data_IF_037757274461
#
_entry.id   IF_037757274461
#
_cell.length_a   1.000
_cell.length_b   1.000
_cell.length_c   1.000
_cell.angle_alpha   90.00
_cell.angle_beta   90.00
_cell.angle_gamma   90.00
#
_symmetry.space_group_name_H-M   'P 1'
#
loop_
_entity.id
_entity.type
_entity.pdbx_description
1 polymer ?
#
# COMPACT_ATOMS: atom_id res chain seq x y z
N UNK A 1 -22.34 -16.11 -19.64
CA UNK A 1 -21.33 -17.46 -18.94
C UNK A 1 -22.16 -17.73 -17.25
N UNK A 2 -22.09 -18.72 -16.36
CA UNK A 2 -22.51 -18.82 -15.11
C UNK A 2 -21.60 -19.20 -14.26
N UNK A 3 -21.68 -18.67 -12.97
CA UNK A 3 -20.04 -19.09 -12.35
C UNK A 3 -20.92 -19.66 -10.86
N UNK A 4 -20.63 -21.10 -10.47
CA UNK A 4 -20.97 -21.82 -9.76
C UNK A 4 -20.26 -21.60 -8.67
N UNK A 5 -20.19 -20.97 -7.63
CA UNK A 5 -19.28 -20.76 -6.34
C UNK A 5 -19.82 -21.50 -5.31
N UNK A 6 -18.86 -22.53 -5.11
CA UNK A 6 -18.88 -23.52 -3.44
C UNK A 6 -18.33 -23.07 -2.51
N UNK A 7 -17.93 -22.24 -2.87
CA UNK A 7 -17.17 -21.46 -1.50
C UNK A 7 -18.25 -20.08 -0.61
N UNK A 8 -17.58 -20.28 0.48
CA UNK A 8 -18.17 -19.59 1.70
C UNK A 8 -18.06 -18.19 1.15
N UNK A 9 -17.04 -17.83 0.18
CA UNK A 9 -16.54 -16.51 0.07
C UNK A 9 -16.67 -15.71 -1.35
N UNK A 10 -16.73 -14.62 -1.37
CA UNK A 10 -17.35 -13.73 -2.52
C UNK A 10 -16.54 -13.97 -3.64
N UNK A 11 -17.14 -14.75 -4.81
CA UNK A 11 -15.82 -15.03 -6.09
C UNK A 11 -16.71 -14.22 -7.29
N UNK A 12 -16.12 -13.85 -8.03
CA UNK A 12 -16.58 -13.19 -9.52
C UNK A 12 -15.19 -13.71 -10.60
N UNK A 13 -15.74 -13.13 -11.67
CA UNK A 13 -14.86 -13.38 -13.02
C UNK A 13 -14.84 -12.18 -13.80
N UNK A 14 -13.57 -11.74 -14.70
CA UNK A 14 -13.34 -11.07 -15.55
C UNK A 14 -12.86 -11.07 -16.78
N UNK A 15 -12.88 -10.49 -18.09
CA UNK A 15 -11.82 -10.90 -19.22
C UNK A 15 -10.19 -10.01 -18.69
N UNK A 16 -9.41 -11.22 -19.14
CA UNK A 16 -7.88 -10.91 -19.18
C UNK A 16 -7.43 -10.65 -20.49
N UNK A 17 -6.39 -10.37 -20.82
CA UNK A 17 -6.01 -10.10 -21.91
C UNK A 17 -4.03 -10.43 -21.62
N UNK A 18 -3.78 -12.10 -22.69
CA UNK A 18 -2.39 -12.46 -22.59
C UNK A 18 -1.78 -11.67 -23.32
N UNK A 19 -0.33 -11.71 -23.12
CA UNK A 19 0.72 -10.99 -23.72
C UNK A 19 0.81 -10.81 -25.62
N UNK A 20 0.16 -11.98 -25.68
CA UNK A 20 0.07 -12.17 -27.48
C UNK A 20 -1.47 -11.82 -28.17
N UNK A 21 -2.33 -10.95 -27.00
CA UNK A 21 -3.89 -10.71 -27.08
C UNK A 21 -4.24 -11.71 -27.61
N UNK A 22 -4.77 -12.78 -26.89
CA UNK A 22 -5.55 -13.46 -26.72
C UNK A 22 -5.92 -13.44 -25.29
N UNK A 23 -7.48 -13.63 -25.06
CA UNK A 23 -8.45 -13.46 -24.18
C UNK A 23 -7.93 -14.99 -22.97
N UNK A 24 -7.93 -14.52 -21.92
CA UNK A 24 -8.11 -14.73 -20.88
C UNK A 24 -9.75 -14.57 -19.87
N UNK A 25 -9.89 -16.22 -19.44
CA UNK A 25 -10.92 -16.35 -18.12
C UNK A 25 -10.01 -15.76 -17.00
N UNK A 26 -10.00 -14.52 -16.17
CA UNK A 26 -10.00 -14.70 -14.97
C UNK A 26 -10.79 -14.60 -13.52
N UNK A 27 -10.95 -15.77 -12.45
CA UNK A 27 -11.57 -16.14 -11.89
C UNK A 27 -10.98 -15.58 -10.40
N UNK A 28 -11.74 -14.89 -9.27
CA UNK A 28 -11.05 -14.41 -8.62
C UNK A 28 -12.14 -15.09 -7.15
N UNK A 29 -11.70 -15.79 -6.03
CA UNK A 29 -12.21 -15.89 -5.01
C UNK A 29 -11.95 -15.13 -3.79
N UNK A 30 -12.35 -14.07 -3.16
CA UNK A 30 -12.10 -13.33 -1.99
C UNK A 30 -12.04 -13.71 -0.54
N UNK A 31 -11.38 -13.53 0.21
CA UNK A 31 -11.50 -13.99 1.66
C UNK A 31 -11.05 -12.66 2.82
N UNK A 32 -11.86 -12.29 3.51
CA UNK A 32 -11.17 -11.16 4.66
C UNK A 32 -11.24 -12.12 6.17
N UNK A 33 -10.46 -11.86 6.71
CA UNK A 33 -9.93 -12.16 8.27
C UNK A 33 -8.87 -11.89 8.99
N UNK A 34 -9.58 -11.43 10.26
CA UNK A 34 -9.00 -10.65 11.44
C UNK A 34 -7.60 -11.10 11.52
N UNK A 35 -7.02 -10.10 12.02
CA UNK A 35 -5.42 -10.45 12.34
C UNK A 35 -5.77 -10.34 14.38
N UNK A 36 -5.35 -11.84 14.46
CA UNK A 36 -5.04 -11.69 15.85
C UNK A 36 -4.74 -10.99 16.89
N UNK A 37 -4.88 -10.60 17.85
CA UNK A 37 -4.55 -10.00 18.75
C UNK A 37 -3.76 -10.41 19.60
N UNK A 38 -3.71 -11.85 19.70
CA UNK A 38 -3.39 -12.58 20.67
C UNK A 38 -1.18 -13.20 19.95
N UNK A 39 -0.66 -12.74 20.53
CA UNK A 39 0.46 -12.75 20.15
C UNK A 39 1.21 -14.49 20.03
N UNK A 40 0.43 -15.47 21.35
CA UNK A 40 1.21 -16.17 21.75
C UNK A 40 0.38 -17.52 21.12
N UNK A 41 -0.78 -17.14 19.96
CA UNK A 41 -1.46 -18.28 19.77
C UNK A 41 -1.85 -17.90 18.00
N UNK A 42 -0.54 -17.66 17.00
CA UNK A 42 -0.97 -17.37 15.84
C UNK A 42 -1.93 -18.13 15.09
N UNK A 43 -2.20 -19.37 15.50
CA UNK A 43 -2.76 -20.37 14.20
C UNK A 43 -4.04 -20.47 14.04
N UNK A 44 -4.52 -18.98 15.07
CA UNK A 44 -6.22 -19.00 13.86
C UNK A 44 -6.24 -17.36 13.24
N UNK A 45 -6.47 -17.48 12.34
CA UNK A 45 -7.40 -16.07 11.29
C UNK A 45 -8.82 -16.17 11.40
N UNK A 46 -9.15 -15.80 12.42
CA UNK A 46 -11.22 -15.92 12.52
C UNK A 46 -11.43 -15.26 11.03
N UNK A 47 -12.13 -15.55 10.51
CA UNK A 47 -13.16 -14.87 9.00
C UNK A 47 -13.43 -13.87 9.35
N UNK A 48 -13.39 -12.64 9.07
CA UNK A 48 -14.03 -11.44 9.48
C UNK A 48 -15.55 -11.27 8.99
N UNK A 49 -16.67 -11.11 9.89
CA UNK A 49 -18.09 -10.93 9.58
C UNK A 49 -18.05 -10.52 8.13
N UNK A 50 -17.97 -8.82 8.38
CA UNK A 50 -18.00 -8.30 7.33
C UNK A 50 -16.37 -8.44 6.16
N UNK A 51 -17.03 -8.83 5.04
CA UNK A 51 -15.95 -9.45 3.90
C UNK A 51 -15.87 -8.24 3.07
N UNK A 52 -14.66 -8.15 2.98
CA UNK A 52 -14.17 -7.13 2.07
C UNK A 52 -14.84 -7.49 0.54
N UNK A 53 -15.31 -6.10 -0.34
CA UNK A 53 -15.47 -7.12 -1.86
C UNK A 53 -14.45 -7.18 -2.90
N UNK A 54 -14.88 -7.86 -3.97
CA UNK A 54 -13.94 -8.22 -5.09
C UNK A 54 -13.89 -6.47 -5.57
N UNK A 55 -12.64 -6.17 -5.70
CA UNK A 55 -11.87 -4.97 -6.51
C UNK A 55 -12.23 -4.99 -8.18
N UNK A 56 -13.17 -4.22 -8.74
CA UNK A 56 -13.33 -4.48 -10.20
C UNK A 56 -12.26 -3.33 -10.75
N UNK A 57 -11.71 -2.15 -9.84
CA UNK A 57 -10.90 -1.09 -10.19
C UNK A 57 -9.98 -1.10 -9.24
N UNK A 58 -8.69 -0.56 -9.13
CA UNK A 58 -7.89 0.53 -7.94
C UNK A 58 -8.99 1.13 -7.28
N UNK A 59 -8.38 1.16 -6.36
CA UNK A 59 -8.75 2.10 -5.27
C UNK A 59 -7.51 2.60 -4.21
N UNK A 60 -7.55 4.43 -3.96
CA UNK A 60 -7.10 4.93 -3.64
C UNK A 60 -6.84 5.82 -2.23
N UNK A 61 -6.06 6.36 -1.99
CA UNK A 61 -6.32 6.83 -0.61
C UNK A 61 -6.99 8.29 -0.53
N UNK A 62 -7.16 8.26 -1.85
CA UNK A 62 -8.13 9.85 -1.67
C UNK A 62 -7.83 9.83 -3.88
N UNK A 63 -8.24 10.84 -4.01
CA UNK A 63 -8.23 11.03 -5.55
C UNK A 63 -7.74 10.84 -6.55
N UNK A 64 -7.81 9.52 -7.39
CA UNK A 64 -6.87 8.78 -8.42
C UNK A 64 -6.09 9.75 -9.39
N UNK A 65 -4.57 9.35 -8.97
CA UNK A 65 -3.68 10.05 -9.83
C UNK A 65 -3.09 11.10 -8.87
N UNK A 66 -3.42 11.84 -8.31
CA UNK A 66 -3.11 12.85 -7.06
C UNK A 66 -3.00 11.62 -5.43
N UNK A 67 -3.03 10.55 -5.22
CA UNK A 67 -2.81 9.62 -4.14
C UNK A 67 -2.81 8.56 -4.29
N UNK A 68 -1.70 8.18 -2.96
CA UNK A 68 -1.74 6.68 -3.42
C UNK A 68 -2.37 5.63 -3.49
N UNK A 69 -1.91 4.53 -4.12
CA UNK A 69 -2.75 2.89 -4.39
C UNK A 69 -3.11 2.65 -3.19
N UNK A 70 -4.24 2.29 -2.87
CA UNK A 70 -4.45 1.91 -1.54
C UNK A 70 -5.13 0.29 -1.87
N UNK A 71 -5.49 -0.23 -2.99
CA UNK A 71 -5.92 -1.46 -3.47
C UNK A 71 -5.97 -1.89 -4.90
N UNK A 72 -5.29 -2.83 -5.17
CA UNK A 72 -5.40 -3.16 -6.58
C UNK A 72 -6.53 -3.94 -7.05
N UNK A 73 -6.82 -3.48 -8.54
CA UNK A 73 -8.22 -4.29 -9.03
C UNK A 73 -7.30 -5.92 -8.68
N UNK A 74 -8.47 -6.69 -8.44
CA UNK A 74 -8.54 -7.74 -8.02
C UNK A 74 -7.89 -8.73 -9.37
N UNK A 75 -8.66 -8.76 -10.28
CA UNK A 75 -8.67 -9.51 -11.47
C UNK A 75 -7.27 -9.12 -12.61
N UNK A 76 -5.98 -9.22 -11.52
CA UNK A 76 -5.01 -9.39 -12.70
C UNK A 76 -4.56 -10.55 -13.39
N UNK A 77 -4.50 -10.95 -15.09
CA UNK A 77 -4.81 -11.26 -15.98
C UNK A 77 -3.38 -13.08 -15.77
N UNK A 78 -2.41 -12.57 -14.94
CA UNK A 78 -1.31 -13.64 -14.69
C UNK A 78 -0.84 -13.18 -13.28
N UNK A 79 -0.98 -14.21 -12.41
CA UNK A 79 -0.04 -13.92 -10.98
C UNK A 79 0.41 -14.91 -10.42
N UNK A 80 1.65 -15.27 -11.10
CA UNK A 80 2.81 -16.19 -10.96
C UNK A 80 3.16 -16.72 -9.35
N UNK A 81 2.99 -16.01 -8.60
CA UNK A 81 3.50 -15.73 -7.07
C UNK A 81 2.48 -15.25 -6.13
N UNK A 82 2.39 -15.22 -4.97
CA UNK A 82 1.42 -14.54 -3.88
C UNK A 82 2.46 -12.93 -3.44
N UNK A 83 1.69 -11.69 -4.00
CA UNK A 83 2.17 -10.45 -3.61
C UNK A 83 1.61 -10.21 -2.05
N UNK A 84 1.92 -9.77 -1.15
CA UNK A 84 2.02 -8.97 0.37
C UNK A 84 2.28 -7.65 -0.19
N UNK A 85 0.44 -7.37 0.13
CA UNK A 85 0.52 -5.88 0.20
C UNK A 85 0.81 -5.45 1.97
N UNK A 86 0.73 -4.21 2.15
CA UNK A 86 0.97 -3.66 3.67
C UNK A 86 0.31 -2.44 3.58
N UNK A 87 -0.69 -2.38 4.77
CA UNK A 87 -1.31 -0.96 5.05
C UNK A 87 -0.92 -0.85 6.53
N UNK A 88 -0.66 0.32 6.88
CA UNK A 88 -0.52 0.18 8.15
C UNK A 88 0.09 1.55 8.99
N UNK A 89 0.61 1.37 10.29
CA UNK A 89 1.70 2.64 10.78
C UNK A 89 2.68 1.51 11.53
N UNK A 90 3.80 2.71 11.60
CA UNK A 90 4.39 1.73 13.14
C UNK A 90 4.52 3.21 14.15
N UNK A 91 4.38 2.50 15.37
CA UNK A 91 4.08 3.24 16.71
C UNK A 91 5.60 3.55 17.16
N UNK A 92 5.25 4.61 17.86
CA UNK A 92 6.20 4.58 19.45
C UNK A 92 5.66 4.04 20.02
N UNK A 93 6.97 4.07 21.16
CA UNK A 93 6.80 3.49 22.75
C UNK A 93 5.82 4.24 23.76
N UNK A 94 5.08 3.47 24.28
CA UNK A 94 3.56 4.03 25.10
C UNK A 94 4.35 5.40 26.10
N UNK A 95 3.12 6.43 25.74
CA UNK A 95 3.93 7.54 25.98
C UNK A 95 5.18 8.11 25.68
N UNK A 96 5.62 8.04 24.83
CA UNK A 96 7.03 8.60 23.84
C UNK A 96 6.31 9.45 22.76
N UNK A 97 7.35 10.28 21.76
CA UNK A 97 7.41 10.35 20.72
C UNK A 97 9.15 9.96 19.93
N UNK A 98 9.25 9.64 18.73
CA UNK A 98 10.48 9.29 17.94
C UNK A 98 10.36 9.81 17.15
N UNK A 99 11.61 10.02 16.36
CA UNK A 99 11.93 10.57 14.89
C UNK A 99 11.57 9.21 14.04
N UNK A 100 12.12 8.05 14.54
CA UNK A 100 12.70 6.99 13.62
C UNK A 100 12.47 5.53 14.46
N UNK A 101 11.50 4.96 13.73
CA UNK A 101 11.42 3.30 14.64
C UNK A 101 11.59 2.15 13.63
N UNK A 102 12.17 1.32 14.47
CA UNK A 102 12.39 0.17 13.17
C UNK A 102 11.41 -0.90 13.64
N UNK A 103 10.74 -1.15 12.54
CA UNK A 103 9.96 -2.26 12.42
C UNK A 103 9.63 -3.36 11.59
N UNK A 104 9.17 -4.40 12.02
CA UNK A 104 9.23 -5.79 11.03
C UNK A 104 7.40 -6.24 10.92
N UNK A 105 7.46 -6.52 9.05
CA UNK A 105 6.96 -7.46 8.83
C UNK A 105 7.02 -9.21 8.56
N UNK A 106 6.40 -10.12 8.99
CA UNK A 106 6.70 -11.16 8.89
C UNK A 106 5.44 -11.84 8.63
N UNK A 107 5.54 -12.81 7.54
CA UNK A 107 4.64 -13.41 6.62
C UNK A 107 4.58 -14.66 6.11
N UNK A 108 4.72 -16.18 6.60
CA UNK A 108 5.35 -16.91 6.51
C UNK A 108 6.86 -16.94 6.74
N UNK A 109 7.46 -17.31 5.21
CA UNK A 109 8.75 -17.54 5.63
C UNK A 109 9.39 -16.10 4.95
N UNK A 110 8.51 -15.03 4.04
CA UNK A 110 8.88 -13.58 4.11
C UNK A 110 9.07 -12.84 5.63
N UNK A 111 10.19 -12.15 5.56
CA UNK A 111 10.77 -11.55 6.65
C UNK A 111 11.38 -10.29 6.20
N UNK A 112 10.76 -9.16 6.26
CA UNK A 112 11.24 -7.67 5.68
C UNK A 112 11.35 -6.87 7.35
N UNK A 113 12.37 -6.43 7.41
CA UNK A 113 12.27 -5.58 8.44
C UNK A 113 12.86 -3.57 7.95
N UNK A 114 12.64 -2.88 8.41
CA UNK A 114 12.50 -0.97 7.83
C UNK A 114 12.70 -0.28 8.48
N UNK A 115 12.95 1.39 8.33
CA UNK A 115 13.22 2.28 9.23
C UNK A 115 12.36 2.95 8.74
N UNK A 116 10.88 3.37 9.64
CA UNK A 116 10.28 4.65 8.94
C UNK A 116 10.60 5.32 9.79
N UNK A 117 11.12 6.86 9.29
CA UNK A 117 11.52 8.05 9.39
C UNK A 117 10.32 9.00 9.67
N UNK A 118 10.09 9.78 10.79
CA UNK A 118 9.22 10.94 11.06
C UNK A 118 9.17 11.63 9.78
N UNK A 119 7.91 12.94 9.15
CA UNK A 119 8.20 13.57 7.88
C UNK A 119 8.83 14.22 8.04
N UNK A 120 9.44 14.61 6.68
CA UNK A 120 10.51 15.59 6.17
C UNK A 120 10.11 16.37 5.10
N UNK A 121 10.72 17.71 4.98
CA UNK A 121 10.42 18.66 4.21
C UNK A 121 11.52 18.75 3.66
N UNK A 122 12.03 19.06 2.04
CA UNK A 122 13.30 19.81 1.29
C UNK A 122 13.46 20.98 1.98
N UNK A 123 14.09 21.44 2.63
CA UNK A 123 14.51 23.00 2.76
C UNK A 123 15.54 23.04 1.98
N UNK A 124 14.95 24.50 1.14
CA UNK A 124 16.14 24.88 -0.11
C UNK A 124 16.32 26.33 0.84
N UNK A 125 17.93 26.38 -0.10
CA UNK A 125 18.42 27.51 0.38
C UNK A 125 19.43 28.37 -1.22
N UNK A 126 20.01 29.35 -1.59
CA UNK A 126 20.17 29.94 -2.54
C UNK A 126 21.55 28.87 -3.09
N UNK A 127 21.88 28.26 -2.16
CA UNK A 127 22.88 26.82 -2.52
C UNK A 127 22.91 25.35 -2.41
N UNK A 128 21.96 25.34 -1.80
CA UNK A 128 21.35 23.60 -1.45
C UNK A 128 20.32 23.31 -1.18
N UNK A 129 19.52 22.11 -1.61
CA UNK A 129 18.52 21.50 -1.01
C UNK A 129 18.70 20.49 -0.17
N UNK A 130 18.15 20.41 1.09
CA UNK A 130 18.43 19.64 2.22
C UNK A 130 17.40 19.17 2.72
N UNK A 131 16.86 17.67 2.88
CA UNK A 131 15.88 16.96 3.42
C UNK A 131 15.71 17.41 5.22
N UNK A 132 14.84 17.94 5.86
CA UNK A 132 14.72 18.25 7.29
C UNK A 132 15.01 17.59 8.19
N UNK A 133 15.55 18.07 9.17
CA UNK A 133 15.47 16.92 10.06
C UNK A 133 14.13 16.12 10.43
N UNK A 134 14.13 14.62 10.46
CA UNK A 134 12.26 13.68 11.14
C UNK A 134 12.16 14.66 11.56
N UNK A 135 10.56 15.09 11.62
CA UNK A 135 9.47 15.69 12.85
C UNK A 135 9.31 13.70 13.50
N UNK A 136 9.24 14.22 15.20
CA UNK A 136 9.11 13.19 15.90
C UNK A 136 7.37 13.01 15.74
N UNK A 137 6.78 11.70 15.79
CA UNK A 137 5.90 11.01 15.81
C UNK A 137 5.77 10.17 16.87
N UNK A 138 4.26 9.90 17.16
CA UNK A 138 3.69 9.12 18.02
C UNK A 138 3.14 7.53 17.09
N UNK A 139 2.64 8.14 15.88
CA UNK A 139 2.21 7.20 14.85
C UNK A 139 2.58 7.48 13.73
N UNK A 140 3.43 6.59 12.57
CA UNK A 140 3.77 7.18 11.43
C UNK A 140 2.89 6.15 10.25
N UNK A 141 2.22 6.78 9.30
CA UNK A 141 1.91 5.48 8.34
C UNK A 141 2.78 5.60 7.31
N UNK A 142 2.21 4.11 7.15
CA UNK A 142 3.45 3.28 6.25
C UNK A 142 2.53 3.62 4.91
N UNK A 143 2.92 4.56 3.95
CA UNK A 143 2.09 4.89 2.19
C UNK A 143 2.97 5.56 1.58
N UNK A 144 3.20 5.30 -0.13
CA UNK A 144 3.12 6.00 -0.43
C UNK A 144 3.11 7.38 -0.85
N UNK A 145 1.69 7.89 0.23
CA UNK A 145 1.19 9.33 0.67
C UNK A 145 2.21 10.29 1.12
N UNK A 146 3.51 9.18 1.86
CA UNK A 146 4.42 9.72 2.80
C UNK A 146 5.70 9.85 2.43
N UNK A 147 5.63 8.74 1.75
CA UNK A 147 7.06 8.74 0.56
C UNK A 147 7.60 9.64 0.28
N UNK A 148 8.98 9.57 -0.32
CA UNK A 148 9.61 10.69 -0.74
C UNK A 148 9.74 9.89 -2.50
N UNK A 149 9.13 10.98 -3.55
CA UNK A 149 8.97 10.76 -5.03
C UNK A 149 7.75 11.01 -5.51
N UNK A 150 7.20 12.32 -5.34
CA UNK A 150 5.58 12.70 -5.37
C UNK A 150 5.36 12.73 -6.69
N UNK A 151 4.26 13.26 -7.18
CA UNK A 151 3.97 13.78 -9.16
C UNK A 151 4.38 15.09 -9.63
N UNK A 152 5.27 14.67 -10.58
CA UNK A 152 5.14 16.19 -11.20
C UNK A 152 4.41 16.58 -12.16
N UNK A 153 3.70 17.55 -11.53
CA UNK A 153 2.86 18.40 -12.05
C UNK A 153 2.27 18.98 -12.82
N UNK A 154 3.54 19.20 -13.84
CA UNK A 154 4.43 19.87 -14.70
C UNK A 154 5.12 19.20 -15.71
N UNK A 155 5.34 18.41 -16.19
CA UNK A 155 6.05 17.86 -17.31
C UNK A 155 7.01 18.66 -18.36
N UNK A 156 6.36 19.87 -18.29
CA UNK A 156 7.26 20.48 -19.48
C UNK A 156 8.61 21.66 -19.17
N UNK A 157 8.61 21.92 -17.62
CA UNK A 157 9.48 22.20 -16.93
C UNK A 157 10.65 20.80 -17.28
N UNK A 158 11.58 21.09 -17.47
CA UNK A 158 13.03 20.42 -17.03
C UNK A 158 12.99 19.79 -15.95
N UNK A 159 13.26 18.66 -15.67
CA UNK A 159 13.42 17.90 -14.45
C UNK A 159 14.36 18.21 -13.24
N UNK A 160 15.22 19.05 -13.49
CA UNK A 160 16.20 20.31 -12.62
C UNK A 160 15.64 21.41 -12.01
N UNK A 161 14.14 21.23 -12.26
CA UNK A 161 13.39 22.20 -11.31
C UNK A 161 13.45 21.16 -10.16
N UNK A 162 13.61 21.43 -8.90
CA UNK A 162 13.27 20.90 -7.50
C UNK A 162 11.56 21.18 -6.70
N UNK A 163 11.25 22.62 -7.22
CA UNK A 163 9.62 22.67 -7.33
C UNK A 163 8.71 22.00 -8.19
N UNK A 164 9.19 20.97 -8.55
CA UNK A 164 8.05 20.28 -9.71
C UNK A 164 7.67 18.61 -8.55
N UNK A 165 8.63 18.34 -7.43
CA UNK A 165 7.77 17.60 -6.85
C UNK A 165 7.12 18.25 -5.37
N UNK A 166 5.41 18.12 -6.00
CA UNK A 166 4.65 18.13 -4.60
C UNK A 166 4.75 17.03 -3.69
N UNK A 167 5.09 17.22 -2.57
CA UNK A 167 4.59 16.25 -1.81
C UNK A 167 2.68 16.26 -1.52
N UNK A 168 2.23 14.78 -1.47
CA UNK A 168 0.95 15.33 -1.52
C UNK A 168 0.28 16.19 -0.19
N UNK A 169 -0.70 17.07 -0.33
CA UNK A 169 -1.12 18.03 -0.27
C UNK A 169 -1.90 17.07 1.34
N UNK A 170 -1.55 17.05 2.27
CA UNK A 170 -2.30 16.27 3.38
C UNK A 170 -1.44 17.66 4.93
#
# INVERSE_FOLDING_TARGET
MTLHNASKFEAGYNLGLEKDGHHCLVVVAKATFDISSTPDNPTELPIKEEQMPIYYEDLFTAEPGESALLYENDFAPFKPKCDVLFNGSAYAAPMQETTEKVVQIRVGTMDKSFRVIGKRVWEENVFNAKASKPMPFKQQEISYDVAYGGYDFNPKKSSQDDENYVAYPY
#
